data_IF_580717923712
#
_entry.id   IF_580717923712
#
_cell.length_a   1.000
_cell.length_b   1.000
_cell.length_c   1.000
_cell.angle_alpha   90.00
_cell.angle_beta   90.00
_cell.angle_gamma   90.00
#
_symmetry.space_group_name_H-M   'P 1'
#
loop_
_entity.id
_entity.type
_entity.pdbx_description
1 polymer ?
#
# COMPACT_ATOMS: atom_id res chain seq x y z
N UNK A 1 -33.57 -13.22 -37.10
CA UNK A 1 -33.83 -13.19 -35.74
C UNK A 1 -32.39 -13.98 -35.06
N UNK A 2 -32.36 -14.77 -35.28
CA UNK A 2 -31.33 -15.50 -34.14
C UNK A 2 -29.94 -15.39 -34.43
N UNK A 3 -29.27 -14.26 -35.29
CA UNK A 3 -27.97 -13.58 -35.28
C UNK A 3 -27.32 -12.56 -34.41
N UNK A 4 -28.69 -11.90 -33.80
CA UNK A 4 -28.43 -10.67 -32.79
C UNK A 4 -28.57 -11.28 -31.61
N UNK A 5 -29.32 -12.44 -31.16
CA UNK A 5 -28.83 -13.00 -29.81
C UNK A 5 -27.57 -14.00 -29.69
N UNK A 6 -27.00 -14.39 -30.66
CA UNK A 6 -25.96 -14.58 -30.27
C UNK A 6 -24.94 -13.98 -29.75
N UNK A 7 -24.71 -12.97 -30.60
CA UNK A 7 -24.02 -11.69 -30.37
C UNK A 7 -23.85 -10.92 -29.19
N UNK A 8 -25.22 -10.73 -28.81
CA UNK A 8 -25.73 -10.46 -27.05
C UNK A 8 -24.77 -11.11 -25.93
N UNK A 9 -25.18 -12.71 -25.80
CA UNK A 9 -24.94 -13.79 -25.24
C UNK A 9 -23.28 -13.75 -25.14
N UNK A 10 -22.34 -13.63 -26.06
CA UNK A 10 -21.30 -13.70 -26.31
C UNK A 10 -20.31 -12.38 -25.59
N UNK A 11 -21.08 -10.82 -25.87
CA UNK A 11 -20.86 -10.44 -25.08
C UNK A 11 -21.17 -9.95 -23.61
N UNK A 12 -22.01 -10.94 -22.98
CA UNK A 12 -22.04 -10.97 -21.53
C UNK A 12 -21.06 -12.29 -20.93
N UNK A 13 -21.11 -13.05 -21.75
CA UNK A 13 -19.90 -14.33 -21.39
C UNK A 13 -18.22 -13.38 -21.22
N UNK A 14 -18.20 -12.51 -22.36
CA UNK A 14 -17.00 -11.85 -22.00
C UNK A 14 -16.40 -10.86 -20.83
N UNK A 15 -17.89 -10.39 -20.60
CA UNK A 15 -17.74 -9.30 -19.57
C UNK A 15 -17.78 -10.00 -18.38
N UNK A 16 -18.47 -10.86 -18.26
CA UNK A 16 -18.37 -12.02 -16.45
C UNK A 16 -17.50 -12.88 -16.82
N UNK A 17 -16.26 -13.07 -17.66
CA UNK A 17 -15.02 -13.25 -17.71
C UNK A 17 -13.97 -12.55 -17.23
N UNK A 18 -14.24 -11.27 -17.64
CA UNK A 18 -13.46 -10.21 -17.13
C UNK A 18 -13.38 -9.70 -15.71
N UNK A 19 -14.78 -9.82 -15.67
CA UNK A 19 -15.24 -9.41 -14.14
C UNK A 19 -14.30 -10.46 -12.73
N UNK A 20 -14.32 -12.18 -13.71
CA UNK A 20 -13.48 -13.13 -12.65
C UNK A 20 -12.29 -12.43 -12.66
N UNK A 21 -11.60 -11.82 -13.73
CA UNK A 21 -10.05 -11.23 -14.05
C UNK A 21 -9.81 -10.33 -12.82
N UNK A 22 -10.80 -9.51 -13.21
CA UNK A 22 -10.71 -8.18 -11.84
C UNK A 22 -10.73 -8.57 -10.89
N UNK A 23 -11.29 -9.61 -10.70
CA UNK A 23 -11.29 -10.33 -9.30
C UNK A 23 -10.65 -10.89 -8.52
N UNK A 24 -9.78 -11.75 -9.25
CA UNK A 24 -8.34 -12.22 -9.13
C UNK A 24 -7.50 -11.59 -9.23
N UNK A 25 -7.08 -10.28 -9.71
CA UNK A 25 -5.95 -9.39 -9.51
C UNK A 25 -6.08 -8.26 -8.30
N UNK A 26 -7.17 -8.13 -7.92
CA UNK A 26 -7.83 -7.17 -6.53
C UNK A 26 -7.33 -8.53 -5.14
N UNK A 27 -7.62 -9.88 -5.13
CA UNK A 27 -7.07 -10.60 -4.64
C UNK A 27 -5.72 -10.82 -4.23
N UNK A 28 -5.01 -10.81 -5.25
CA UNK A 28 -3.18 -10.56 -5.42
C UNK A 28 -2.78 -9.13 -4.95
N UNK A 29 -3.66 -8.17 -5.32
CA UNK A 29 -3.10 -6.83 -4.70
C UNK A 29 -3.43 -6.77 -3.08
N UNK A 30 -4.42 -7.45 -2.74
CA UNK A 30 -4.91 -7.21 -1.20
C UNK A 30 -3.95 -8.42 -0.69
N UNK A 31 -3.57 -9.36 -1.26
CA UNK A 31 -2.47 -10.31 -0.76
C UNK A 31 -1.27 -9.52 -0.38
N UNK A 32 -0.74 -8.81 -1.36
CA UNK A 32 0.53 -7.99 -1.54
C UNK A 32 0.25 -6.82 -0.79
N UNK A 33 -0.72 -5.82 -0.25
CA UNK A 33 -0.80 -4.86 0.32
C UNK A 33 -1.28 -5.51 1.75
N UNK A 34 -1.44 -6.65 2.25
CA UNK A 34 -1.55 -7.67 3.84
C UNK A 34 -0.03 -7.32 3.98
N UNK A 35 1.08 -8.32 2.85
CA UNK A 35 1.91 -8.63 3.08
C UNK A 35 3.47 -7.80 3.59
N UNK A 36 2.69 -6.67 2.59
CA UNK A 36 3.79 -5.15 3.09
C UNK A 36 3.33 -4.52 4.21
N UNK A 37 2.63 -4.38 4.62
CA UNK A 37 1.77 -3.84 6.04
C UNK A 37 2.43 -4.71 7.16
N UNK A 38 2.81 -6.21 6.84
CA UNK A 38 3.75 -7.29 7.92
C UNK A 38 5.04 -7.06 8.10
N UNK A 39 5.67 -6.44 6.65
CA UNK A 39 7.13 -6.43 6.32
C UNK A 39 7.46 -4.90 6.62
N UNK A 40 7.15 -4.10 7.24
CA UNK A 40 7.30 -2.83 6.83
C UNK A 40 6.98 -1.90 8.51
N UNK A 41 7.44 -2.91 9.41
CA UNK A 41 7.14 -2.25 10.42
C UNK A 41 8.97 -1.47 11.01
N UNK A 42 8.72 -0.43 10.74
CA UNK A 42 9.75 0.48 10.75
C UNK A 42 9.52 1.13 12.60
N UNK A 43 10.67 0.65 13.33
CA UNK A 43 10.62 1.01 14.71
C UNK A 43 11.55 1.91 14.81
N UNK A 44 11.45 2.88 15.11
CA UNK A 44 12.38 4.45 15.68
C UNK A 44 12.52 3.71 17.66
N UNK A 45 14.11 4.16 17.54
CA UNK A 45 14.84 3.62 18.78
C UNK A 45 15.10 5.20 19.44
N UNK A 46 15.13 5.26 20.78
CA UNK A 46 16.16 6.34 21.29
C UNK A 46 16.82 7.21 21.14
N UNK A 47 17.49 6.64 20.00
CA UNK A 47 18.62 7.20 19.24
C UNK A 47 18.06 7.80 17.99
N UNK A 48 17.13 7.49 17.44
CA UNK A 48 16.17 8.33 16.27
C UNK A 48 16.95 7.37 15.08
N UNK A 49 17.36 6.56 15.54
CA UNK A 49 17.59 5.11 14.57
C UNK A 49 16.07 4.39 13.82
N UNK A 50 16.32 4.60 12.84
CA UNK A 50 15.36 4.33 12.24
C UNK A 50 16.13 1.91 11.85
N UNK A 51 15.03 1.51 12.60
CA UNK A 51 15.11 0.03 12.27
C UNK A 51 14.41 -0.70 11.80
N UNK A 52 14.46 -1.66 10.35
CA UNK A 52 13.89 -2.94 9.69
C UNK A 52 14.05 -3.80 9.87
N UNK A 53 13.03 -4.57 10.92
CA UNK A 53 13.61 -5.83 11.32
C UNK A 53 14.55 -6.09 12.23
N UNK A 54 16.03 -6.13 11.34
CA UNK A 54 16.70 -6.34 11.82
C UNK A 54 17.91 -5.52 11.50
N UNK A 55 17.71 -4.74 10.50
CA UNK A 55 18.45 -4.03 9.33
C UNK A 55 18.28 -2.46 10.22
N UNK A 56 19.24 -2.06 10.81
CA UNK A 56 19.95 -0.45 11.16
C UNK A 56 19.93 0.09 9.90
N UNK A 57 18.92 0.85 9.31
CA UNK A 57 19.09 1.81 8.38
C UNK A 57 19.35 3.79 8.92
N UNK A 58 21.02 3.72 9.76
CA UNK A 58 20.85 4.97 9.71
C UNK A 58 21.10 6.00 8.35
N UNK A 59 20.21 6.54 8.36
CA UNK A 59 20.08 7.55 7.33
C UNK A 59 21.14 8.88 7.83
N UNK A 60 22.38 8.92 7.34
CA UNK A 60 23.35 9.36 7.50
C UNK A 60 23.23 10.71 6.88
N UNK A 61 22.08 10.90 5.80
CA UNK A 61 21.66 11.86 4.66
C UNK A 61 20.58 12.86 5.45
N UNK A 62 20.92 14.10 5.43
CA UNK A 62 20.13 15.09 6.30
C UNK A 62 19.51 15.42 4.87
N UNK A 63 19.18 15.27 4.20
CA UNK A 63 18.23 15.90 3.11
C UNK A 63 16.99 14.79 3.75
N UNK A 64 17.70 13.42 3.00
CA UNK A 64 16.40 12.42 3.04
C UNK A 64 15.78 11.77 4.25
N UNK A 65 16.17 12.54 5.54
CA UNK A 65 15.82 12.36 6.85
C UNK A 65 14.86 13.76 6.86
N UNK A 66 15.13 14.90 6.54
CA UNK A 66 14.27 16.35 6.95
C UNK A 66 12.94 15.69 5.65
N UNK A 67 13.46 14.78 4.55
CA UNK A 67 11.79 14.85 3.81
C UNK A 67 11.16 13.62 4.03
N UNK A 68 11.38 12.72 4.98
CA UNK A 68 10.81 11.28 5.46
C UNK A 68 10.15 12.50 6.85
N UNK A 69 10.63 13.13 7.63
CA UNK A 69 9.85 14.01 8.73
C UNK A 69 8.81 14.84 8.17
N UNK A 70 9.24 15.91 7.16
CA UNK A 70 8.25 16.46 6.70
C UNK A 70 7.42 15.70 5.97
N UNK A 71 7.47 14.66 5.45
CA UNK A 71 6.25 13.57 4.34
C UNK A 71 5.69 13.26 6.01
N UNK A 72 6.07 12.64 6.87
CA UNK A 72 5.16 12.12 8.02
C UNK A 72 4.78 13.00 8.90
N UNK A 73 5.13 14.22 9.19
CA UNK A 73 4.26 14.96 9.64
C UNK A 73 3.17 16.05 8.62
N UNK A 74 3.07 15.75 7.53
CA UNK A 74 2.17 16.28 6.06
C UNK A 74 1.06 14.86 6.43
N UNK A 75 1.76 13.65 7.08
CA UNK A 75 0.30 12.77 6.84
C UNK A 75 -0.57 13.07 7.91
N UNK A 76 -1.77 12.72 7.40
CA UNK A 76 -3.41 13.24 7.81
C UNK A 76 -3.32 12.16 9.36
N UNK A 77 -2.42 11.49 9.67
CA UNK A 77 -2.51 10.18 10.68
C UNK A 77 -1.28 10.80 11.51
N UNK A 78 -0.54 11.54 11.12
CA UNK A 78 0.60 11.83 12.06
C UNK A 78 -0.24 12.59 13.53
N UNK A 79 0.22 11.42 14.19
CA UNK A 79 -0.17 11.77 15.90
C UNK A 79 0.88 12.75 16.33
N UNK A 80 0.44 13.83 16.76
CA UNK A 80 1.22 14.99 17.44
C UNK A 80 1.33 14.20 19.04
N UNK A 81 1.62 13.89 20.06
CA UNK A 81 1.85 13.77 21.05
C UNK A 81 1.83 15.09 21.65
N UNK A 82 1.07 15.96 21.86
CA UNK A 82 0.82 16.94 22.31
C UNK A 82 1.94 17.13 23.67
N UNK A 83 2.84 18.60 23.38
CA UNK A 83 3.87 18.41 25.04
C UNK A 83 3.26 18.97 26.20
N UNK A 84 2.95 18.11 27.40
CA UNK A 84 2.09 17.70 28.35
C UNK A 84 3.75 18.38 29.06
N UNK A 85 2.91 19.58 29.64
CA UNK A 85 4.27 20.82 30.44
C UNK A 85 4.56 20.14 31.63
#
# INVERSE_FOLDING_TARGET
MIAGLKVEEEIIRDLERLDIEICKEDSEIWTIVENLDKQVEFRLDDDNVLSQDTRLVVLNDATLREALLTEAHSSPFSVHLGSTK
#
